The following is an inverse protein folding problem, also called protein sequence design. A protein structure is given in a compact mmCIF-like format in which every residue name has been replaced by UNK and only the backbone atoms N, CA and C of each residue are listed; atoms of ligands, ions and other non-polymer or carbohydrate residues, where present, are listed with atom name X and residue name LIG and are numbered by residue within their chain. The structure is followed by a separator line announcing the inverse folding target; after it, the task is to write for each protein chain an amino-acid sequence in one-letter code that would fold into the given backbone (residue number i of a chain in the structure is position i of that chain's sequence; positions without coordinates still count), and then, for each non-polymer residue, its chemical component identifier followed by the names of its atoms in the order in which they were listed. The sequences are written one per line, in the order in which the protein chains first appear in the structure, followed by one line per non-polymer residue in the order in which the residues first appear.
data_IF_537178276927
#
_entry.id   IF_537178276927
#
_cell.length_a   1.000
_cell.length_b   1.000
_cell.length_c   1.000
_cell.angle_alpha   90.00
_cell.angle_beta   90.00
_cell.angle_gamma   90.00
#
_symmetry.space_group_name_H-M   'P 1'
#
loop_
_entity.id
_entity.type
_entity.pdbx_description
1 polymer ?
#
# COMPACT_ATOMS: atom_id res chain seq x y z
N UNK A 1 -5.36 11.01 -0.97
CA UNK A 1 -6.89 10.27 -0.60
C UNK A 1 -6.24 8.92 0.45
N UNK A 2 -6.53 8.87 1.45
CA UNK A 2 -6.22 8.19 2.65
C UNK A 2 -7.36 6.82 2.41
N UNK A 3 -8.67 7.28 2.52
CA UNK A 3 -10.28 6.24 2.65
C UNK A 3 -9.83 4.88 1.74
N UNK A 4 -8.96 4.70 0.68
CA UNK A 4 -8.99 4.25 -0.26
C UNK A 4 -8.49 2.54 0.23
N UNK A 5 -7.44 2.78 1.05
CA UNK A 5 -7.23 1.43 1.65
C UNK A 5 -8.43 0.64 2.41
N UNK A 6 -9.52 1.36 3.17
CA UNK A 6 -10.29 1.13 3.94
C UNK A 6 -11.27 0.35 3.06
N UNK A 7 -11.54 0.82 2.22
CA UNK A 7 -12.62 0.53 1.06
C UNK A 7 -12.21 -0.60 0.24
N UNK A 8 -10.89 -0.34 -0.54
CA UNK A 8 -10.76 -1.87 -0.54
C UNK A 8 -10.26 -2.96 0.31
N UNK A 9 -10.00 -2.98 1.38
CA UNK A 9 -9.79 -4.33 2.31
C UNK A 9 -11.58 -4.62 2.28
N UNK A 10 -12.46 -3.72 2.18
CA UNK A 10 -14.02 -4.28 1.87
C UNK A 10 -14.03 -4.81 0.88
N UNK A 11 -13.54 -4.65 -0.12
CA UNK A 11 -13.84 -5.09 -1.43
C UNK A 11 -13.15 -6.40 -1.80
N UNK A 12 -11.93 -6.69 -1.52
CA UNK A 12 -11.02 -7.63 -1.54
C UNK A 12 -11.26 -8.73 -0.02
N UNK A 13 -12.18 -8.17 1.12
CA UNK A 13 -11.89 -9.03 2.16
C UNK A 13 -13.28 -10.12 1.65
N UNK A 14 -14.74 -10.13 1.00
CA UNK A 14 -15.45 -10.80 0.59
C UNK A 14 -15.47 -11.78 -0.75
N UNK A 15 -13.60 -11.81 -1.25
CA UNK A 15 -13.21 -11.94 -2.28
C UNK A 15 -12.14 -13.50 -1.46
N UNK A 16 -12.39 -14.58 -1.64
CA UNK A 16 -11.86 -15.77 -1.00
C UNK A 16 -10.82 -15.84 -1.31
N UNK A 17 -10.33 -15.81 -2.85
CA UNK A 17 -8.92 -15.87 -3.88
C UNK A 17 -8.14 -15.22 -3.75
N UNK A 18 -8.28 -14.05 -2.39
CA UNK A 18 -8.03 -12.67 -2.51
C UNK A 18 -7.08 -12.18 -1.43
N UNK A 19 -7.44 -13.31 -0.28
CA UNK A 19 -7.42 -13.34 1.17
C UNK A 19 -5.74 -12.86 1.07
N UNK A 20 -5.13 -13.63 0.37
CA UNK A 20 -3.25 -13.08 0.81
C UNK A 20 -3.19 -11.57 0.02
N UNK A 21 -4.16 -10.87 -0.86
CA UNK A 21 -3.56 -9.52 -1.10
C UNK A 21 -4.06 -8.40 -0.19
N UNK A 22 -4.60 -9.38 0.89
CA UNK A 22 -5.11 -8.51 2.20
C UNK A 22 -3.95 -7.50 3.20
N UNK A 23 -2.70 -7.98 2.92
CA UNK A 23 -1.89 -7.43 3.70
C UNK A 23 -1.21 -6.13 2.94
N UNK A 24 -0.99 -6.90 1.50
CA UNK A 24 -0.53 -5.30 0.89
C UNK A 24 -1.32 -4.68 0.92
N UNK A 25 -3.04 -4.95 0.33
CA UNK A 25 -3.83 -3.66 0.17
C UNK A 25 -4.28 -2.77 2.11
N UNK A 26 -4.09 -3.27 2.76
CA UNK A 26 -3.97 -2.72 4.03
C UNK A 26 -2.84 -2.28 4.67
N UNK A 27 -1.31 -2.60 4.11
CA UNK A 27 0.01 -1.83 4.66
C UNK A 27 0.55 -1.11 3.77
N UNK A 28 0.21 -1.01 1.98
CA UNK A 28 1.15 -0.64 1.51
C UNK A 28 1.49 0.81 1.30
N UNK A 29 0.62 1.53 2.10
CA UNK A 29 0.75 2.94 2.50
C UNK A 29 1.64 3.25 4.03
N UNK A 30 1.30 1.87 5.08
CA UNK A 30 2.97 2.11 6.03
C UNK A 30 4.32 2.58 5.74
N UNK A 31 4.46 3.61 6.08
CA UNK A 31 5.80 3.64 6.65
C UNK A 31 6.96 3.08 7.19
N UNK A 32 8.51 3.01 6.94
CA UNK A 32 8.91 1.96 7.87
C UNK A 32 8.87 2.88 9.53
N UNK A 33 8.86 4.08 9.41
CA UNK A 33 9.28 5.02 10.66
C UNK A 33 7.94 5.10 11.68
N UNK A 34 6.91 4.88 11.04
CA UNK A 34 5.01 4.41 12.08
C UNK A 34 4.59 5.91 11.05
N UNK A 35 5.40 7.06 10.31
CA UNK A 35 4.48 8.40 10.65
C UNK A 35 3.33 7.96 9.56
N UNK A 36 2.69 7.21 9.30
CA UNK A 36 1.78 6.88 8.55
C UNK A 36 0.26 6.63 8.56
N UNK A 37 -0.11 5.92 7.37
CA UNK A 37 -1.49 5.58 7.41
C UNK A 37 -1.69 4.14 6.81
N UNK A 38 -2.68 3.36 7.18
CA UNK A 38 -4.19 3.62 8.47
C UNK A 38 -3.67 3.51 9.84
N UNK A 39 -2.78 2.74 10.22
CA UNK A 39 -2.84 2.20 11.28
C UNK A 39 -1.71 2.81 12.49
N UNK A 40 -0.57 2.98 11.40
CA UNK A 40 0.86 3.66 11.68
C UNK A 40 1.82 2.49 12.32
N UNK A 41 1.70 1.59 11.97
CA UNK A 41 2.55 0.33 11.91
C UNK A 41 3.86 0.72 11.70
N UNK A 42 4.92 0.50 12.08
CA UNK A 42 6.32 0.57 12.05
C UNK A 42 7.53 -0.50 11.77
N UNK A 43 8.44 -0.64 11.24
CA UNK A 43 9.61 -1.83 11.19
C UNK A 43 8.88 -3.37 10.31
N UNK A 44 8.82 -4.21 11.31
CA UNK A 44 9.12 -5.70 10.87
C UNK A 44 7.39 -5.56 11.48
N UNK A 45 6.83 -4.85 12.44
CA UNK A 45 5.19 -4.96 12.10
C UNK A 45 4.55 -4.67 10.67
N UNK A 46 5.37 -4.16 9.97
CA UNK A 46 4.35 -3.76 8.32
C UNK A 46 4.75 -5.39 7.69
N UNK A 47 3.46 -5.90 7.40
CA UNK A 47 3.86 -7.05 6.48
C UNK A 47 4.47 -7.51 5.72
N UNK A 48 5.92 -8.27 5.31
CA UNK A 48 6.92 -8.38 4.39
C UNK A 48 6.58 -8.08 2.60
N UNK A 49 5.64 -8.68 2.16
CA UNK A 49 4.59 -8.14 0.80
C UNK A 49 4.43 -7.11 0.45
N UNK A 50 3.97 -5.76 2.01
CA UNK A 50 3.49 -4.75 2.11
C UNK A 50 4.83 -3.79 1.69
N UNK A 51 5.78 -3.94 2.62
CA UNK A 51 6.76 -3.19 2.41
C UNK A 51 7.45 -3.37 1.40
N UNK A 52 7.46 -4.39 0.68
CA UNK A 52 8.00 -4.72 -1.03
C UNK A 52 7.33 -4.03 -2.11
N UNK A 53 6.32 -3.90 -1.92
CA UNK A 53 5.21 -3.43 -2.62
C UNK A 53 5.16 -1.71 -2.83
N UNK A 54 4.99 -1.17 -1.33
CA UNK A 54 5.31 0.19 -1.33
C UNK A 54 6.82 0.95 -1.82
N UNK A 55 7.82 0.22 -1.99
CA UNK A 55 8.67 0.26 -2.69
C UNK A 55 8.41 -0.10 -4.61
N UNK A 56 8.07 -0.72 -5.00
CA UNK A 56 7.32 -1.13 -6.28
C UNK A 56 6.19 0.07 -6.70
N UNK A 57 5.52 0.39 -6.02
CA UNK A 57 4.21 1.43 -5.91
C UNK A 57 4.82 2.68 -5.79
N UNK A 58 5.85 3.21 -5.31
CA UNK A 58 6.67 4.37 -5.70
C UNK A 58 7.44 4.36 -6.26
N UNK A 59 8.47 3.35 -7.08
CA UNK A 59 9.42 3.31 -8.26
C UNK A 59 8.20 3.55 -9.19
N UNK A 60 7.31 2.70 -9.60
CA UNK A 60 6.59 3.04 -11.11
C UNK A 60 5.97 4.50 -10.67
N UNK A 61 5.77 4.62 -9.78
CA UNK A 61 4.86 5.93 -9.67
C UNK A 61 6.12 7.61 -10.08
N UNK A 62 7.16 7.36 -9.57
CA UNK A 62 8.67 7.51 -9.92
C UNK A 62 9.28 7.63 -11.26
N UNK A 63 8.77 6.91 -11.97
CA UNK A 63 9.60 6.38 -13.43
C UNK A 63 8.57 6.66 -14.42
N UNK A 64 6.96 6.37 -14.21
CA UNK A 64 6.20 6.55 -15.08
C UNK A 64 5.72 7.80 -15.70
N UNK A 65 5.59 8.27 -16.72
CA UNK A 65 5.50 9.56 -17.45
C UNK A 65 3.90 10.10 -16.26
N UNK A 66 4.01 10.83 -16.15
CA UNK A 66 2.43 11.63 -15.75
C UNK A 66 2.23 13.09 -15.95
N UNK A 67 1.35 13.15 -16.38
CA UNK A 67 0.39 14.56 -16.85
C UNK A 67 1.07 16.04 -16.25
N UNK A 68 1.65 15.83 -14.98
CA UNK A 68 1.87 16.88 -14.05
C UNK A 68 3.27 16.76 -13.93
N UNK A 69 4.00 15.66 -14.25
CA UNK A 69 6.10 15.65 -14.02
C UNK A 69 6.71 15.90 -15.62
N UNK A 70 7.16 17.43 -15.43
CA UNK A 70 7.88 17.25 -16.66
C UNK A 70 8.94 16.37 -16.43
N UNK A 71 9.19 16.15 -17.77
CA UNK A 71 10.62 15.71 -18.19
C UNK A 71 11.97 16.03 -17.79
#
# INVERSE_FOLDING_TARGET
MKTHVKHRLEMVGNVRWLADAREVVGGHHERWNGSSYPVGLSGESIPINARIFAIADVFDALTSCRPYKAL
#
